data_IF_447983449894
#
_entry.id   IF_447983449894
#
_cell.length_a   1.000
_cell.length_b   1.000
_cell.length_c   1.000
_cell.angle_alpha   90.00
_cell.angle_beta   90.00
_cell.angle_gamma   90.00
#
_symmetry.space_group_name_H-M   'P 1'
#
loop_
_entity.id
_entity.type
_entity.pdbx_description
1 polymer ?
#
# COMPACT_ATOMS: atom_id res chain seq x y z
N UNK A 1 -38.50 50.95 -22.19
CA UNK A 1 -37.57 50.51 -20.60
C UNK A 1 -37.07 49.42 -20.84
N UNK A 2 -36.17 49.35 -22.11
CA UNK A 2 -35.54 47.41 -21.59
C UNK A 2 -33.68 47.68 -21.58
N UNK A 3 -33.13 48.04 -20.23
CA UNK A 3 -32.02 47.98 -19.72
C UNK A 3 -31.76 47.43 -18.76
N UNK A 4 -31.96 46.26 -18.52
CA UNK A 4 -32.06 45.51 -17.45
C UNK A 4 -31.38 43.90 -17.55
N UNK A 5 -31.66 42.68 -19.15
CA UNK A 5 -31.24 41.91 -18.85
C UNK A 5 -29.65 41.94 -19.82
N UNK A 6 -29.06 42.68 -20.06
CA UNK A 6 -27.73 42.52 -20.22
C UNK A 6 -26.43 42.16 -19.49
N UNK A 7 -26.71 42.97 -18.21
CA UNK A 7 -25.69 42.96 -17.33
C UNK A 7 -25.60 42.06 -16.25
N UNK A 8 -26.48 40.55 -16.15
CA UNK A 8 -26.80 39.95 -15.75
C UNK A 8 -26.10 38.73 -16.38
N UNK A 9 -26.11 38.46 -17.78
CA UNK A 9 -25.34 37.85 -18.63
C UNK A 9 -24.49 37.41 -18.41
N UNK A 10 -23.39 39.32 -18.52
CA UNK A 10 -21.50 39.04 -18.30
C UNK A 10 -21.46 38.64 -17.03
N UNK A 11 -21.79 39.07 -15.69
CA UNK A 11 -21.65 38.51 -14.62
C UNK A 11 -21.46 36.97 -14.11
N UNK A 12 -22.30 36.20 -14.86
CA UNK A 12 -22.30 34.70 -14.69
C UNK A 12 -21.77 34.45 -15.85
N UNK A 13 -20.81 34.66 -17.23
CA UNK A 13 -20.13 34.15 -17.47
C UNK A 13 -18.41 34.34 -16.72
N UNK A 14 -18.36 35.86 -16.40
CA UNK A 14 -17.12 36.16 -15.43
C UNK A 14 -17.27 35.21 -14.15
N UNK A 15 -17.93 34.51 -13.43
CA UNK A 15 -17.97 33.92 -12.08
C UNK A 15 -17.67 32.42 -12.77
N UNK A 16 -18.33 32.16 -14.15
CA UNK A 16 -17.97 30.17 -14.86
C UNK A 16 -16.47 30.42 -15.24
N UNK A 17 -16.20 31.64 -16.18
CA UNK A 17 -14.27 31.55 -16.11
C UNK A 17 -13.37 31.73 -15.16
N UNK A 18 -13.92 31.75 -13.51
CA UNK A 18 -13.17 32.25 -12.38
C UNK A 18 -13.30 30.82 -11.70
N UNK A 19 -14.37 30.26 -12.32
CA UNK A 19 -14.33 28.92 -11.65
C UNK A 19 -13.83 27.99 -12.69
N UNK A 20 -13.74 28.00 -13.88
CA UNK A 20 -13.12 26.63 -14.52
C UNK A 20 -11.21 27.67 -14.28
N UNK A 21 -11.28 28.69 -14.40
CA UNK A 21 -9.65 28.63 -13.83
C UNK A 21 -8.99 28.09 -12.50
N UNK A 22 -10.14 28.12 -12.00
CA UNK A 22 -10.19 27.67 -10.23
C UNK A 22 -9.40 26.18 -10.35
N UNK A 23 -10.49 25.74 -10.99
CA UNK A 23 -10.45 23.73 -11.51
C UNK A 23 -8.77 23.28 -12.53
N UNK A 24 -9.03 24.42 -13.34
CA UNK A 24 -7.67 24.14 -14.16
C UNK A 24 -6.30 24.55 -13.68
N UNK A 25 -6.07 25.29 -12.72
CA UNK A 25 -4.98 25.55 -11.86
C UNK A 25 -4.66 24.56 -10.74
N UNK A 26 -6.27 24.11 -9.88
CA UNK A 26 -5.99 22.54 -9.15
C UNK A 26 -5.45 21.18 -10.01
N UNK A 27 -5.73 21.18 -10.92
CA UNK A 27 -5.71 20.49 -12.62
C UNK A 27 -4.00 20.59 -12.72
N UNK A 28 -3.23 21.55 -12.96
CA UNK A 28 -1.88 21.92 -13.63
C UNK A 28 -1.20 21.87 -11.99
N UNK A 29 -1.60 22.23 -10.98
CA UNK A 29 -0.62 21.84 -9.54
C UNK A 29 -0.72 20.42 -9.65
N UNK A 30 -1.79 19.71 -9.87
CA UNK A 30 -1.78 18.27 -9.58
C UNK A 30 -0.81 17.58 -10.25
N UNK A 31 -0.50 17.92 -12.04
CA UNK A 31 0.10 17.34 -13.07
C UNK A 31 1.36 18.28 -12.44
N UNK A 32 1.65 19.22 -11.97
CA UNK A 32 3.27 20.03 -11.79
C UNK A 32 3.97 18.53 -10.28
N UNK A 33 2.89 18.69 -9.63
CA UNK A 33 3.72 17.85 -8.42
C UNK A 33 4.07 16.30 -8.84
N UNK A 34 3.51 15.60 -10.26
CA UNK A 34 3.36 13.94 -10.26
C UNK A 34 5.25 14.02 -10.69
N UNK A 35 5.59 13.31 -10.02
CA UNK A 35 7.26 13.07 -10.21
C UNK A 35 7.07 11.93 -11.24
N UNK A 36 7.55 12.43 -12.56
CA UNK A 36 7.77 11.50 -13.79
C UNK A 36 9.18 10.94 -13.41
N UNK A 37 8.66 9.20 -13.13
CA UNK A 37 9.39 8.23 -12.67
C UNK A 37 9.66 7.92 -13.85
N UNK A 38 10.73 7.57 -14.84
CA UNK A 38 11.33 6.98 -16.22
C UNK A 38 10.83 5.64 -15.69
N UNK A 39 9.88 5.11 -16.43
CA UNK A 39 9.58 3.65 -16.95
C UNK A 39 10.86 2.84 -17.29
N UNK A 40 11.63 2.14 -16.22
CA UNK A 40 12.84 1.40 -16.85
C UNK A 40 12.08 0.08 -16.86
N UNK A 41 12.06 -0.67 -18.18
CA UNK A 41 11.74 -1.78 -18.91
C UNK A 41 12.37 -3.11 -17.91
N UNK A 42 13.34 -2.69 -17.44
CA UNK A 42 14.10 -3.95 -16.23
C UNK A 42 13.60 -3.97 -14.83
N UNK A 43 12.44 -3.53 -14.73
CA UNK A 43 11.98 -3.32 -13.10
C UNK A 43 10.29 -3.86 -13.34
N UNK A 44 10.31 -4.79 -12.87
CA UNK A 44 8.59 -5.14 -12.81
C UNK A 44 7.95 -4.16 -12.00
N UNK A 45 6.48 -4.49 -12.68
CA UNK A 45 5.43 -3.03 -12.25
C UNK A 45 4.98 -3.29 -10.63
N UNK A 46 4.71 -1.93 -10.19
CA UNK A 46 4.09 -2.08 -8.83
C UNK A 46 2.98 -3.03 -8.74
N UNK A 47 2.06 -3.19 -9.82
CA UNK A 47 1.08 -4.63 -9.63
C UNK A 47 1.63 -5.71 -9.69
N UNK A 48 2.69 -5.81 -10.72
CA UNK A 48 3.11 -7.45 -10.84
C UNK A 48 4.24 -7.67 -9.32
N UNK A 49 4.91 -6.77 -8.66
CA UNK A 49 5.05 -6.91 -7.73
C UNK A 49 4.61 -7.56 -6.10
N UNK A 50 3.95 -5.96 -6.57
CA UNK A 50 2.38 -6.32 -5.10
C UNK A 50 1.93 -7.96 -5.23
N UNK A 51 1.07 -8.21 -6.72
CA UNK A 51 0.66 -9.67 -6.89
C UNK A 51 1.08 -10.78 -6.80
N UNK A 52 3.03 -10.67 -7.19
CA UNK A 52 4.23 -11.87 -6.68
C UNK A 52 3.85 -11.54 -5.30
N UNK A 53 3.73 -10.80 -4.21
CA UNK A 53 3.92 -11.16 -3.13
C UNK A 53 3.08 -11.12 -2.46
N UNK A 54 1.72 -11.35 -2.80
CA UNK A 54 0.75 -11.99 -2.65
C UNK A 54 0.65 -13.66 -3.09
N UNK A 55 0.98 -13.60 -3.87
CA UNK A 55 1.01 -15.10 -4.94
C UNK A 55 1.52 -16.04 -3.96
N UNK A 56 2.94 -15.26 -3.82
CA UNK A 56 4.18 -15.90 -2.57
C UNK A 56 4.04 -16.10 -1.32
N UNK A 57 2.86 -15.46 -0.67
CA UNK A 57 2.62 -15.07 0.71
C UNK A 57 2.38 -16.40 1.59
N UNK A 58 2.04 -17.63 0.64
CA UNK A 58 1.77 -18.83 1.59
C UNK A 58 3.03 -19.73 1.47
N UNK A 59 3.90 -19.38 0.17
CA UNK A 59 5.26 -20.34 0.24
C UNK A 59 5.70 -19.79 1.15
N UNK A 60 6.45 -18.43 1.31
CA UNK A 60 7.36 -17.82 2.19
C UNK A 60 7.02 -17.95 3.89
N UNK A 61 5.55 -18.24 4.40
CA UNK A 61 4.94 -18.24 5.64
C UNK A 61 5.46 -19.71 5.82
N UNK A 62 4.83 -20.37 4.97
CA UNK A 62 5.24 -22.03 4.79
C UNK A 62 6.93 -22.50 5.14
N UNK A 63 7.42 -21.74 4.17
CA UNK A 63 9.02 -22.29 4.81
C UNK A 63 9.55 -21.88 5.74
N UNK A 64 8.91 -20.73 6.59
CA UNK A 64 9.60 -19.89 7.57
C UNK A 64 8.88 -20.97 9.03
N UNK A 65 7.64 -21.47 8.87
CA UNK A 65 7.44 -22.44 9.46
C UNK A 65 7.97 -23.68 9.33
N UNK A 66 8.43 -23.96 8.37
CA UNK A 66 9.42 -25.27 8.19
C UNK A 66 10.57 -24.90 8.78
N UNK A 67 11.16 -23.95 8.91
CA UNK A 67 12.55 -23.12 9.41
C UNK A 67 12.38 -23.51 10.64
N UNK A 68 11.68 -22.92 11.56
CA UNK A 68 11.30 -22.52 12.76
C UNK A 68 11.15 -24.02 13.82
N UNK A 69 10.18 -25.02 12.90
CA UNK A 69 9.99 -25.96 13.46
C UNK A 69 11.01 -27.18 13.47
N UNK A 70 12.14 -26.78 12.55
CA UNK A 70 13.37 -27.56 12.70
C UNK A 70 13.96 -26.84 13.80
N UNK A 71 14.49 -26.01 13.67
CA UNK A 71 15.17 -25.36 15.13
C UNK A 71 14.73 -25.66 16.49
N UNK A 72 13.50 -26.23 16.62
CA UNK A 72 12.75 -26.30 17.86
C UNK A 72 12.73 -27.79 17.95
N UNK A 73 12.96 -28.54 16.95
CA UNK A 73 12.81 -29.53 16.86
C UNK A 73 14.92 -30.45 16.92
N UNK A 74 15.58 -29.57 16.55
CA UNK A 74 16.82 -29.34 17.18
C UNK A 74 17.23 -29.02 18.53
N UNK A 75 16.44 -28.18 19.05
CA UNK A 75 16.93 -27.98 20.44
C UNK A 75 16.19 -29.04 21.27
N UNK A 76 14.86 -29.50 20.99
CA UNK A 76 14.27 -30.65 21.83
C UNK A 76 15.40 -31.63 22.08
N UNK A 77 15.99 -32.78 20.57
CA UNK A 77 16.73 -33.35 20.31
C UNK A 77 18.49 -33.21 20.86
N UNK A 78 18.63 -31.65 21.20
CA UNK A 78 20.17 -31.42 22.65
C UNK A 78 20.89 -31.26 21.24
N UNK A 79 20.32 -31.21 20.13
CA UNK A 79 21.58 -30.78 18.79
C UNK A 79 21.87 -29.45 18.73
N UNK A 80 20.80 -28.48 19.38
CA UNK A 80 21.37 -27.09 19.22
C UNK A 80 20.63 -26.26 20.01
N UNK A 81 21.30 -25.99 21.44
CA UNK A 81 20.56 -25.65 22.51
C UNK A 81 20.13 -24.40 22.30
N UNK A 82 18.65 -23.81 22.41
CA UNK A 82 18.38 -22.34 22.25
C UNK A 82 18.52 -22.04 23.93
N UNK A 83 18.10 -20.63 23.90
CA UNK A 83 17.56 -20.35 25.23
C UNK A 83 16.39 -20.52 25.93
N UNK A 84 15.75 -20.42 26.82
CA UNK A 84 14.75 -20.55 27.45
C UNK A 84 13.81 -19.62 27.07
N UNK A 85 14.26 -18.40 26.58
CA UNK A 85 13.90 -17.20 26.20
C UNK A 85 13.65 -17.28 24.67
N UNK A 86 14.38 -17.92 23.94
CA UNK A 86 14.45 -18.03 22.48
C UNK A 86 13.57 -19.24 21.75
N UNK A 87 13.78 -20.04 22.77
CA UNK A 87 12.49 -21.24 22.85
C UNK A 87 10.82 -20.73 22.73
N UNK A 88 10.47 -20.11 23.92
CA UNK A 88 9.33 -19.95 24.17
C UNK A 88 9.00 -19.06 23.21
N UNK A 89 9.73 -17.94 22.17
CA UNK A 89 9.89 -17.13 21.33
C UNK A 89 9.55 -17.92 20.44
N UNK A 90 10.44 -18.99 19.85
CA UNK A 90 10.03 -19.80 18.30
C UNK A 90 8.49 -19.90 18.69
N UNK A 91 8.57 -20.89 19.97
CA UNK A 91 6.79 -21.52 20.17
C UNK A 91 5.98 -19.95 19.77
N UNK A 92 5.89 -19.01 20.00
CA UNK A 92 5.00 -18.33 20.14
C UNK A 92 4.94 -18.28 18.94
N UNK A 93 6.10 -17.56 17.84
CA UNK A 93 6.15 -17.26 16.86
C UNK A 93 5.44 -18.59 15.55
N UNK A 94 5.73 -19.70 15.63
CA UNK A 94 4.89 -20.57 15.27
C UNK A 94 3.74 -20.68 15.34
N UNK A 95 2.80 -20.55 16.52
CA UNK A 95 1.63 -20.34 16.97
C UNK A 95 1.00 -19.16 16.24
N UNK A 96 1.36 -18.16 15.51
CA UNK A 96 1.39 -16.72 15.04
C UNK A 96 1.16 -17.29 13.75
N UNK A 97 1.77 -18.12 13.11
CA UNK A 97 2.23 -18.72 11.52
C UNK A 97 1.26 -19.16 11.13
N UNK A 98 1.09 -20.26 12.33
CA UNK A 98 -0.32 -21.37 12.10
C UNK A 98 -1.70 -20.57 11.67
N UNK A 99 -1.60 -19.57 12.55
CA UNK A 99 -2.90 -18.93 12.44
C UNK A 99 -2.88 -17.91 11.28
N UNK A 100 -1.94 -16.74 10.86
CA UNK A 100 -1.73 -16.38 9.54
C UNK A 100 -1.84 -17.57 8.53
N UNK A 101 -1.29 -18.70 8.10
CA UNK A 101 -1.53 -19.64 7.38
C UNK A 101 -3.19 -20.22 7.57
N UNK A 102 -3.86 -20.24 8.54
CA UNK A 102 -5.33 -20.67 8.57
C UNK A 102 -5.99 -19.61 8.20
N UNK A 103 -5.71 -17.96 8.11
CA UNK A 103 -6.30 -16.52 7.64
C UNK A 103 -6.22 -16.56 6.07
N UNK A 104 -4.84 -17.22 5.13
CA UNK A 104 -4.92 -17.35 3.92
C UNK A 104 -5.87 -18.56 3.46
N UNK A 105 -5.98 -19.46 3.94
CA UNK A 105 -6.63 -20.64 3.42
C UNK A 105 -8.04 -20.71 3.27
N UNK A 106 -8.67 -19.74 4.75
CA UNK A 106 -10.41 -19.61 4.59
C UNK A 106 -10.35 -18.23 3.95
N UNK A 107 -9.07 -17.40 3.57
CA UNK A 107 -9.59 -16.12 2.51
C UNK A 107 -10.35 -16.25 1.20
N UNK A 108 -11.58 -15.43 0.83
CA UNK A 108 -12.58 -15.04 0.08
C UNK A 108 -11.46 -14.76 -0.57
N UNK A 109 -11.47 -15.41 -2.38
CA UNK A 109 -10.76 -14.93 -3.47
C UNK A 109 -11.19 -13.22 -3.95
N UNK A 110 -12.22 -12.78 -3.65
CA UNK A 110 -13.02 -11.53 -3.59
C UNK A 110 -12.06 -10.14 -2.34
N UNK A 111 -11.60 -10.93 -1.06
CA UNK A 111 -11.30 -10.37 -0.69
C UNK A 111 -9.92 -10.04 -0.44
N UNK A 112 -9.07 -11.32 -0.90
CA UNK A 112 -8.05 -11.38 -1.22
C UNK A 112 -7.35 -10.22 -2.71
N UNK A 113 -8.17 -10.36 -3.43
CA UNK A 113 -7.90 -9.18 -4.71
C UNK A 113 -7.97 -7.88 -4.74
N UNK A 114 -9.48 -7.11 -3.40
CA UNK A 114 -9.19 -6.11 -2.64
C UNK A 114 -8.18 -5.63 -2.09
N UNK A 115 -7.44 -6.81 -1.16
CA UNK A 115 -6.19 -6.27 -0.28
C UNK A 115 -5.08 -5.87 -1.24
N UNK A 116 -5.11 -6.61 -2.82
CA UNK A 116 -3.94 -6.44 -3.74
C UNK A 116 -4.30 -5.12 -4.33
N UNK A 117 -5.51 -4.76 -4.74
CA UNK A 117 -5.16 -3.48 -5.40
C UNK A 117 -5.26 -2.14 -3.99
N UNK A 118 -5.82 -2.37 -2.85
CA UNK A 118 -5.99 -1.34 -2.30
C UNK A 118 -3.95 -1.39 -1.33
N UNK A 119 -3.34 -2.08 -2.12
CA UNK A 119 -2.28 -2.08 -1.21
C UNK A 119 -1.28 -1.39 -2.67
N UNK A 120 -1.84 -1.73 -3.94
CA UNK A 120 -0.98 -1.17 -5.35
C UNK A 120 -1.62 0.33 -5.24
N UNK A 121 -2.83 0.64 -4.21
CA UNK A 121 -3.55 2.03 -5.21
C UNK A 121 -2.48 2.92 -3.39
N UNK A 122 -2.32 1.95 -2.47
CA UNK A 122 -1.11 2.73 -1.71
C UNK A 122 0.25 3.08 -2.36
N UNK A 123 0.79 2.35 -3.00
CA UNK A 123 2.06 2.22 -3.84
C UNK A 123 2.61 3.24 -4.26
N UNK A 124 0.78 2.88 -5.28
CA UNK A 124 0.74 4.47 -6.81
C UNK A 124 0.65 5.84 -5.72
N UNK A 125 -0.28 6.05 -4.76
CA UNK A 125 0.02 7.19 -4.11
C UNK A 125 1.23 8.20 -3.09
N UNK A 126 1.89 6.39 -3.01
CA UNK A 126 3.53 6.60 -2.25
C UNK A 126 4.41 7.23 -3.28
N UNK A 127 4.18 7.01 -4.45
CA UNK A 127 5.56 7.51 -5.78
C UNK A 127 4.96 8.85 -6.25
N UNK A 128 3.35 8.92 -6.39
CA UNK A 128 2.85 10.54 -6.79
C UNK A 128 3.57 11.53 -5.55
N UNK A 129 3.85 11.03 -4.21
CA UNK A 129 4.16 12.33 -3.84
C UNK A 129 3.20 12.67 -2.48
N UNK A 130 2.09 11.91 -2.86
CA UNK A 130 0.80 12.83 -1.66
C UNK A 130 1.07 12.20 -0.71
N UNK A 131 1.62 11.68 0.18
CA UNK A 131 2.32 11.19 1.54
C UNK A 131 3.70 12.10 1.72
N UNK A 132 3.30 13.11 2.24
CA UNK A 132 4.70 14.27 2.48
C UNK A 132 4.76 13.51 3.93
N UNK A 133 6.21 13.36 4.49
CA UNK A 133 6.37 13.51 5.48
C UNK A 133 6.85 14.53 6.22
N UNK A 134 6.11 14.84 6.81
CA UNK A 134 5.68 15.79 8.12
C UNK A 134 6.66 15.81 9.15
N UNK A 135 8.34 16.89 8.96
CA UNK A 135 9.68 16.71 10.00
C UNK A 135 9.25 17.57 11.13
N UNK A 136 7.91 18.04 11.16
CA UNK A 136 7.91 18.64 12.61
C UNK A 136 7.19 18.00 13.36
N UNK A 137 5.98 16.97 12.58
CA UNK A 137 5.31 16.02 13.70
C UNK A 137 6.34 14.24 13.71
N UNK A 138 6.83 14.31 12.62
CA UNK A 138 7.69 12.72 12.87
C UNK A 138 6.54 11.46 12.56
N UNK A 139 5.72 12.20 11.17
CA UNK A 139 4.32 11.63 11.00
C UNK A 139 4.33 11.59 8.95
N UNK A 140 3.84 10.53 8.23
CA UNK A 140 3.28 10.89 6.45
C UNK A 140 2.26 11.63 7.19
N UNK A 141 1.97 12.79 6.55
CA UNK A 141 0.87 13.09 5.80
C UNK A 141 0.22 12.84 4.74
#
# INVERSE_FOLDING_TARGET
MTMSLRKIATMATAAAAVLSQAVAQEEQERNFHKRHIPHRPDRPSIREQVTQKHANRRHHLQRHLSQLQSTISEHTSGRNLLSDEDYDRHLKFVQGLHRKLAALEDKDPRIAQLEIEEEIELHEKMLEGEFLWDMERGSWC
#
